data_IF_708397312701
#
_entry.id   IF_708397312701
#
_cell.length_a   1.000
_cell.length_b   1.000
_cell.length_c   1.000
_cell.angle_alpha   90.00
_cell.angle_beta   90.00
_cell.angle_gamma   90.00
#
_symmetry.space_group_name_H-M   'P 1'
#
loop_
_entity.id
_entity.type
_entity.pdbx_description
1 polymer ?
#
# COMPACT_ATOMS: atom_id res chain seq x y z
N UNK A 1 -96.37 -41.56 -30.89
CA UNK A 1 -95.40 -40.20 -31.32
C UNK A 1 -94.63 -39.87 -29.63
N UNK A 2 -93.26 -40.20 -30.09
CA UNK A 2 -92.26 -39.81 -28.65
C UNK A 2 -91.37 -38.57 -29.39
N UNK A 3 -91.32 -37.54 -28.82
CA UNK A 3 -90.40 -36.62 -29.20
C UNK A 3 -89.03 -36.74 -28.75
N UNK A 4 -87.38 -36.28 -29.49
CA UNK A 4 -86.52 -36.59 -29.29
C UNK A 4 -86.21 -35.24 -27.86
N UNK A 5 -85.09 -36.04 -27.10
CA UNK A 5 -84.38 -35.64 -25.88
C UNK A 5 -82.74 -34.95 -26.84
N UNK A 6 -82.99 -33.17 -26.60
CA UNK A 6 -81.46 -33.10 -26.88
C UNK A 6 -80.72 -32.68 -25.88
N UNK A 7 -79.43 -32.87 -25.72
CA UNK A 7 -77.95 -33.36 -25.08
C UNK A 7 -77.17 -31.97 -25.45
N UNK A 8 -77.40 -30.90 -24.73
CA UNK A 8 -76.20 -29.96 -24.11
C UNK A 8 -75.60 -30.15 -23.79
N UNK A 9 -74.18 -29.99 -24.89
CA UNK A 9 -72.45 -30.38 -24.26
C UNK A 9 -71.91 -29.40 -23.75
N UNK A 10 -71.90 -29.31 -22.58
CA UNK A 10 -70.94 -28.14 -21.94
C UNK A 10 -69.40 -28.72 -22.18
N UNK A 11 -68.89 -27.81 -22.99
CA UNK A 11 -66.84 -28.04 -23.09
C UNK A 11 -66.66 -26.78 -22.00
N UNK A 12 -66.06 -27.55 -21.14
CA UNK A 12 -65.10 -26.77 -20.26
C UNK A 12 -63.86 -26.34 -20.49
N UNK A 13 -63.32 -25.38 -20.95
CA UNK A 13 -62.13 -25.18 -21.97
C UNK A 13 -61.11 -24.99 -20.80
N UNK A 14 -60.04 -25.55 -20.20
CA UNK A 14 -59.04 -25.30 -19.29
C UNK A 14 -57.97 -24.61 -19.93
N UNK A 15 -58.07 -23.27 -19.54
CA UNK A 15 -56.95 -22.41 -19.74
C UNK A 15 -55.70 -22.75 -19.41
N UNK A 16 -55.15 -23.08 -19.34
CA UNK A 16 -53.51 -22.80 -18.95
C UNK A 16 -52.61 -21.93 -18.96
N UNK A 17 -52.60 -21.05 -17.90
CA UNK A 17 -52.35 -19.71 -18.20
C UNK A 17 -50.07 -19.78 -17.51
N UNK A 18 -49.56 -19.64 -19.06
CA UNK A 18 -48.64 -19.91 -18.73
C UNK A 18 -47.60 -18.92 -17.75
N UNK A 19 -47.09 -19.06 -16.78
CA UNK A 19 -46.29 -17.69 -16.13
C UNK A 19 -45.09 -17.85 -16.39
N UNK A 20 -44.71 -16.97 -16.84
CA UNK A 20 -43.34 -16.58 -17.70
C UNK A 20 -42.78 -15.93 -16.60
N UNK A 21 -41.91 -16.61 -15.55
CA UNK A 21 -40.90 -16.33 -14.82
C UNK A 21 -39.64 -15.64 -15.48
N UNK A 22 -39.59 -14.10 -15.35
CA UNK A 22 -38.46 -13.05 -15.85
C UNK A 22 -37.03 -14.04 -15.22
N UNK A 23 -36.27 -14.67 -15.93
CA UNK A 23 -35.02 -14.78 -15.30
C UNK A 23 -34.67 -13.57 -15.44
N UNK A 24 -34.47 -12.78 -14.21
CA UNK A 24 -33.26 -11.88 -13.83
C UNK A 24 -31.83 -13.24 -14.19
N UNK A 25 -30.91 -12.07 -15.21
CA UNK A 25 -29.95 -12.45 -15.43
C UNK A 25 -29.15 -11.47 -14.76
N UNK A 26 -28.58 -12.36 -13.33
CA UNK A 26 -27.50 -10.95 -12.70
C UNK A 26 -26.59 -11.07 -13.51
N UNK A 27 -26.64 -9.81 -13.79
CA UNK A 27 -25.09 -9.63 -14.88
C UNK A 27 -23.75 -9.94 -13.49
N UNK A 28 -23.05 -10.92 -13.93
CA UNK A 28 -22.00 -11.30 -13.24
C UNK A 28 -21.29 -10.20 -13.84
N UNK A 29 -20.65 -9.02 -12.37
CA UNK A 29 -19.62 -7.87 -12.97
C UNK A 29 -18.11 -8.86 -13.03
N UNK A 30 -17.08 -7.83 -13.98
CA UNK A 30 -15.80 -8.56 -13.91
C UNK A 30 -15.32 -8.89 -12.72
N UNK A 31 -14.75 -10.18 -12.65
CA UNK A 31 -14.20 -10.80 -12.14
C UNK A 31 -13.25 -9.97 -10.98
N UNK A 32 -12.65 -10.04 -10.07
CA UNK A 32 -11.36 -8.97 -9.60
C UNK A 32 -10.11 -9.65 -10.16
N UNK A 33 -9.53 -8.53 -10.53
CA UNK A 33 -7.73 -8.76 -10.60
C UNK A 33 -6.99 -8.22 -9.75
N UNK A 34 -5.66 -8.52 -9.54
CA UNK A 34 -4.65 -8.42 -8.91
C UNK A 34 -4.12 -6.76 -9.61
N UNK A 35 -4.20 -5.46 -8.91
CA UNK A 35 -3.46 -4.64 -9.72
C UNK A 35 -2.24 -4.16 -9.05
N UNK A 36 -0.67 -4.15 -9.06
CA UNK A 36 0.23 -3.70 -8.90
C UNK A 36 0.33 -2.41 -8.68
N UNK A 37 0.85 -1.47 -7.61
CA UNK A 37 1.15 -0.23 -7.42
C UNK A 37 1.65 -0.12 -6.53
N UNK A 38 2.56 1.42 -6.28
CA UNK A 38 3.34 2.01 -5.57
C UNK A 38 2.88 3.33 -4.95
N UNK A 39 2.84 3.31 -3.47
CA UNK A 39 2.27 4.88 -2.65
C UNK A 39 3.43 5.61 -2.02
N UNK A 40 5.00 5.27 -2.32
CA UNK A 40 5.43 6.14 -1.87
C UNK A 40 6.73 6.53 -3.04
N UNK A 41 6.72 7.50 -3.42
CA UNK A 41 8.09 7.62 -4.94
C UNK A 41 7.60 9.41 -4.81
N UNK A 42 9.12 9.62 -5.26
CA UNK A 42 9.55 10.93 -4.91
C UNK A 42 9.57 11.87 -6.66
N UNK A 43 9.62 13.25 -6.88
CA UNK A 43 10.24 13.55 -8.31
C UNK A 43 10.54 14.63 -7.97
N UNK A 44 10.99 15.82 -8.67
CA UNK A 44 11.74 17.29 -9.05
C UNK A 44 10.67 17.89 -8.63
N UNK A 45 9.59 17.53 -7.85
CA UNK A 45 8.57 18.46 -7.17
C UNK A 45 9.26 18.67 -5.62
N UNK A 46 10.21 17.67 -4.99
CA UNK A 46 10.84 17.74 -3.96
C UNK A 46 12.02 17.38 -4.02
N UNK A 47 12.58 16.55 -3.85
CA UNK A 47 13.97 16.16 -3.86
C UNK A 47 14.54 14.37 -4.78
N UNK A 48 13.54 14.10 -5.54
CA UNK A 48 13.81 12.96 -6.09
C UNK A 48 14.68 13.27 -7.42
N UNK A 49 15.16 12.81 -8.47
CA UNK A 49 16.33 13.07 -9.25
C UNK A 49 15.69 12.81 -10.89
N UNK A 50 14.00 13.16 -10.86
CA UNK A 50 13.81 12.86 -12.27
C UNK A 50 12.20 13.56 -12.70
N UNK A 51 11.49 13.64 -13.70
CA UNK A 51 10.30 14.58 -13.79
C UNK A 51 9.45 13.49 -14.25
N UNK A 52 8.27 13.98 -12.86
CA UNK A 52 7.02 13.13 -12.82
C UNK A 52 6.50 11.75 -14.30
N UNK A 53 6.76 12.75 -15.70
CA UNK A 53 6.03 12.03 -16.63
C UNK A 53 7.28 10.43 -16.77
N UNK A 54 8.23 10.51 -16.80
CA UNK A 54 9.37 9.95 -17.07
C UNK A 54 8.89 8.81 -16.05
N UNK A 55 9.27 9.30 -14.51
CA UNK A 55 8.87 8.25 -13.30
C UNK A 55 7.96 7.26 -13.66
N UNK A 56 6.64 8.04 -14.12
CA UNK A 56 5.51 7.32 -13.94
C UNK A 56 5.38 6.06 -15.23
N UNK A 57 5.63 6.55 -16.86
CA UNK A 57 6.26 5.86 -17.64
C UNK A 57 7.52 4.91 -17.63
N UNK A 58 8.11 4.91 -16.13
CA UNK A 58 8.90 3.73 -16.26
C UNK A 58 8.62 2.86 -14.89
N UNK A 59 7.35 3.00 -14.28
CA UNK A 59 6.67 2.47 -13.40
C UNK A 59 5.55 1.19 -14.60
N UNK A 60 4.84 2.18 -15.17
CA UNK A 60 4.45 1.51 -15.97
C UNK A 60 5.06 0.34 -17.37
N UNK A 61 6.48 0.73 -17.53
CA UNK A 61 7.38 0.04 -18.65
C UNK A 61 7.35 -1.39 -17.54
N UNK A 62 7.81 -1.44 -16.07
CA UNK A 62 8.05 -2.06 -15.32
C UNK A 62 6.55 -3.23 -14.78
N UNK A 63 5.41 -2.67 -15.09
CA UNK A 63 4.05 -3.68 -15.23
C UNK A 63 3.33 -3.14 -13.95
N UNK A 64 3.42 -2.23 -13.37
CA UNK A 64 2.85 -1.06 -12.23
C UNK A 64 1.12 -1.18 -13.21
N UNK A 65 0.35 -1.08 -12.30
CA UNK A 65 -0.85 -0.44 -12.67
C UNK A 65 -1.74 0.62 -12.18
N UNK A 66 -0.81 1.33 -10.78
CA UNK A 66 -0.71 2.44 -10.47
C UNK A 66 0.12 3.28 -9.64
N UNK A 67 0.63 4.19 -9.68
CA UNK A 67 1.51 5.19 -9.14
C UNK A 67 0.65 6.14 -8.33
N UNK A 68 0.98 6.59 -7.33
CA UNK A 68 0.68 8.23 -6.65
C UNK A 68 2.38 8.34 -6.49
N UNK A 69 2.33 9.42 -7.15
CA UNK A 69 3.67 10.56 -6.88
C UNK A 69 3.18 10.72 -5.19
N UNK A 70 4.33 10.84 -3.73
CA UNK A 70 4.23 11.39 -2.79
C UNK A 70 5.16 12.45 -2.61
N UNK A 71 5.40 13.69 -2.91
CA UNK A 71 6.19 14.73 -2.84
C UNK A 71 6.32 15.04 -1.71
N UNK A 72 7.76 15.68 -0.94
CA UNK A 72 7.33 16.07 -0.24
C UNK A 72 6.62 17.60 0.43
N UNK A 73 6.09 17.47 1.30
CA UNK A 73 5.09 19.05 1.51
C UNK A 73 4.63 19.53 0.30
N UNK A 74 4.50 18.83 -0.83
CA UNK A 74 4.06 19.78 -1.92
C UNK A 74 3.26 19.28 -2.48
N UNK A 75 1.93 20.04 -3.20
CA UNK A 75 1.33 19.03 -4.60
C UNK A 75 2.01 19.87 -5.41
N UNK A 76 1.50 18.81 -6.89
CA UNK A 76 1.65 19.60 -8.18
C UNK A 76 0.80 20.28 -8.90
N UNK A 77 0.43 21.62 -8.04
CA UNK A 77 -0.55 22.27 -8.25
C UNK A 77 -0.28 23.51 -8.51
N UNK A 78 0.75 24.25 -8.84
CA UNK A 78 1.59 25.58 -8.81
C UNK A 78 2.22 25.71 -9.75
N UNK A 79 2.47 26.65 -10.38
CA UNK A 79 3.59 27.22 -11.36
C UNK A 79 4.88 26.91 -10.76
N UNK A 80 5.81 25.84 -11.36
CA UNK A 80 7.07 25.86 -10.48
C UNK A 80 7.92 25.33 -11.74
N UNK A 81 9.28 26.09 -11.55
CA UNK A 81 10.17 26.54 -12.56
C UNK A 81 11.96 25.50 -11.32
N UNK A 82 12.29 24.29 -12.51
CA UNK A 82 13.34 24.41 -12.08
C UNK A 82 14.56 24.56 -12.64
N UNK A 83 15.99 24.89 -12.38
CA UNK A 83 17.11 25.49 -12.94
C UNK A 83 17.80 24.15 -13.06
N UNK A 84 18.18 23.48 -14.23
CA UNK A 84 18.89 22.32 -14.72
C UNK A 84 20.27 22.45 -13.94
N UNK A 85 20.36 22.86 -13.73
CA UNK A 85 22.15 23.19 -13.34
C UNK A 85 21.93 22.86 -11.86
N UNK A 86 21.11 23.26 -10.94
CA UNK A 86 20.47 22.90 -9.70
C UNK A 86 19.91 21.92 -8.95
N UNK A 87 19.39 21.06 -10.19
CA UNK A 87 19.00 19.84 -9.64
C UNK A 87 19.63 18.65 -10.20
N UNK A 88 19.51 17.34 -9.01
CA UNK A 88 20.67 16.16 -9.22
C UNK A 88 20.17 15.70 -10.39
N UNK A 89 21.35 15.56 -11.22
CA UNK A 89 21.18 14.80 -12.76
C UNK A 89 20.91 15.90 -13.97
N UNK A 90 20.31 16.83 -13.61
CA UNK A 90 19.41 17.59 -14.35
C UNK A 90 19.88 17.57 -15.76
N UNK A 91 21.24 17.80 -16.99
CA UNK A 91 21.35 17.87 -17.32
C UNK A 91 20.72 16.61 -18.61
N UNK A 92 21.39 15.18 -17.77
CA UNK A 92 20.81 14.06 -18.27
C UNK A 92 19.06 14.26 -18.35
N UNK A 93 18.40 14.54 -16.95
CA UNK A 93 17.48 14.10 -16.66
C UNK A 93 16.74 14.85 -18.09
N UNK A 94 16.86 16.17 -18.29
CA UNK A 94 16.21 16.85 -19.17
C UNK A 94 16.64 16.16 -21.02
N UNK A 95 17.78 15.65 -20.83
CA UNK A 95 18.02 14.59 -22.44
C UNK A 95 17.09 14.11 -22.02
N UNK A 96 16.35 13.12 -21.28
CA UNK A 96 16.09 12.08 -21.53
C UNK A 96 14.46 12.72 -21.57
N UNK A 97 13.92 13.21 -20.85
CA UNK A 97 12.57 14.04 -20.62
C UNK A 97 12.00 14.52 -21.82
N UNK A 98 13.15 15.26 -22.76
CA UNK A 98 13.05 15.81 -24.18
C UNK A 98 13.10 14.78 -25.02
N UNK A 99 13.82 13.70 -25.04
CA UNK A 99 13.56 12.65 -25.78
C UNK A 99 11.95 11.78 -25.82
N UNK A 100 11.74 11.84 -24.48
CA UNK A 100 10.59 10.79 -24.05
C UNK A 100 8.87 11.34 -24.69
N UNK A 101 8.98 12.98 -24.47
CA UNK A 101 7.87 13.57 -24.35
C UNK A 101 7.83 14.81 -25.44
N UNK A 102 9.26 15.36 -26.18
CA UNK A 102 9.39 15.88 -26.95
C UNK A 102 9.42 17.52 -26.52
N UNK A 103 9.68 18.33 -27.54
CA UNK A 103 9.92 19.65 -27.51
C UNK A 103 8.67 20.72 -27.18
N UNK A 104 7.39 20.35 -28.08
CA UNK A 104 6.02 20.38 -27.95
C UNK A 104 5.51 20.41 -26.70
N UNK A 105 6.07 19.15 -25.34
CA UNK A 105 5.76 19.25 -24.09
C UNK A 105 7.01 19.44 -23.43
N UNK A 106 8.16 19.43 -23.50
CA UNK A 106 9.40 20.19 -22.49
C UNK A 106 9.20 21.56 -22.49
N UNK A 107 8.46 22.55 -21.61
CA UNK A 107 8.91 24.07 -21.81
C UNK A 107 9.76 24.01 -21.31
N UNK A 108 10.64 25.29 -21.63
CA UNK A 108 12.25 25.38 -21.41
C UNK A 108 12.39 27.22 -21.35
N UNK A 109 12.81 28.03 -20.44
CA UNK A 109 13.23 29.10 -21.03
C UNK A 109 14.58 29.18 -19.85
N UNK A 110 15.55 30.68 -20.36
CA UNK A 110 16.33 31.21 -19.46
C UNK A 110 16.09 31.92 -18.64
N UNK A 111 16.29 31.98 -17.31
CA UNK A 111 16.80 32.84 -16.15
C UNK A 111 17.23 34.37 -17.00
N UNK A 112 17.82 35.21 -15.74
CA UNK A 112 18.22 36.45 -15.75
C UNK A 112 19.64 36.22 -15.80
N UNK A 113 20.23 35.41 -15.52
CA UNK A 113 21.73 34.87 -15.31
C UNK A 113 22.05 33.90 -17.07
N UNK A 114 21.33 33.58 -17.79
CA UNK A 114 21.58 32.79 -19.18
C UNK A 114 20.87 31.40 -18.28
N UNK A 115 20.58 30.58 -17.23
CA UNK A 115 20.65 29.11 -17.07
C UNK A 115 19.70 28.67 -17.68
N UNK A 116 19.61 27.76 -18.01
CA UNK A 116 18.37 26.66 -18.18
C UNK A 116 17.64 26.46 -17.41
N UNK A 117 16.06 26.94 -17.41
CA UNK A 117 15.02 26.48 -16.40
C UNK A 117 14.31 25.59 -17.27
N UNK A 118 13.21 24.48 -17.02
CA UNK A 118 12.08 23.47 -17.13
C UNK A 118 11.59 23.77 -16.29
N UNK A 119 9.40 24.18 -16.83
CA UNK A 119 8.94 23.77 -15.87
C UNK A 119 7.86 22.54 -15.80
N UNK A 120 7.79 22.23 -14.43
CA UNK A 120 7.46 21.48 -13.90
C UNK A 120 5.91 21.11 -14.42
N UNK A 121 5.65 19.93 -14.79
CA UNK A 121 4.09 19.91 -15.39
C UNK A 121 3.07 19.52 -13.98
N UNK A 122 2.11 20.31 -13.56
CA UNK A 122 0.99 20.11 -12.69
C UNK A 122 0.52 18.78 -13.11
N UNK A 123 0.06 18.16 -11.59
CA UNK A 123 -0.68 17.20 -11.77
C UNK A 123 -1.92 16.35 -12.91
N UNK A 124 -2.82 17.40 -12.83
CA UNK A 124 -3.64 17.39 -13.90
C UNK A 124 -2.95 16.88 -15.35
N UNK A 125 -1.89 17.61 -15.81
CA UNK A 125 -1.12 17.61 -16.83
C UNK A 125 -0.23 16.47 -17.03
N UNK A 126 0.18 16.16 -15.88
CA UNK A 126 1.22 15.13 -16.36
C UNK A 126 -0.14 13.53 -15.98
N UNK A 127 -0.50 13.54 -15.21
CA UNK A 127 -1.38 12.43 -14.89
C UNK A 127 -2.35 12.29 -16.57
N UNK A 128 -2.74 13.53 -16.60
CA UNK A 128 -3.35 13.31 -18.19
C UNK A 128 -3.07 12.32 -19.68
N UNK A 129 -1.54 12.98 -19.51
CA UNK A 129 -0.28 12.62 -20.49
C UNK A 129 0.18 11.16 -20.94
N UNK A 130 0.36 10.69 -19.53
CA UNK A 130 0.23 8.94 -19.45
C UNK A 130 -0.91 7.88 -18.49
N UNK A 131 -1.32 8.44 -17.66
CA UNK A 131 -2.82 7.79 -17.75
C UNK A 131 -3.31 7.19 -18.93
N UNK A 132 -3.40 5.67 -18.54
CA UNK A 132 -4.23 4.88 -19.28
C UNK A 132 -5.95 4.50 -18.76
N UNK A 133 -6.78 4.58 -19.19
CA UNK A 133 -7.82 4.16 -18.24
C UNK A 133 -7.88 2.97 -18.05
N UNK A 134 -8.27 2.50 -17.25
CA UNK A 134 -8.41 0.45 -16.70
C UNK A 134 -7.10 0.10 -17.24
N UNK A 135 -6.08 0.79 -17.69
CA UNK A 135 -4.82 -0.47 -17.19
C UNK A 135 -3.77 0.59 -16.72
N UNK A 136 -3.50 2.30 -16.39
CA UNK A 136 -2.61 2.75 -15.67
C UNK A 136 -3.08 4.12 -15.21
N UNK A 137 -3.54 3.94 -13.52
CA UNK A 137 -3.54 5.23 -12.97
C UNK A 137 -2.74 5.86 -12.30
N UNK A 138 -3.15 6.89 -12.24
CA UNK A 138 -2.02 7.90 -11.31
C UNK A 138 -3.23 9.02 -10.23
N UNK A 139 -2.17 8.69 -8.81
CA UNK A 139 -3.12 9.32 -7.81
C UNK A 139 -2.52 10.38 -7.07
N UNK A 140 -2.92 11.18 -7.03
CA UNK A 140 -2.74 12.59 -6.45
C UNK A 140 -1.96 12.43 -4.49
N UNK A 141 -1.47 12.34 -4.53
CA UNK A 141 -0.61 12.00 -3.20
C UNK A 141 0.58 13.23 -2.74
N UNK A 142 0.72 13.26 -1.68
CA UNK A 142 1.82 13.56 -0.64
C UNK A 142 2.53 13.15 0.85
N UNK A 143 3.75 12.96 0.32
CA UNK A 143 4.45 12.78 2.05
C UNK A 143 4.68 13.75 2.61
N UNK A 144 3.36 14.07 3.65
CA UNK A 144 3.27 14.87 4.94
C UNK A 144 4.41 14.52 5.82
N UNK A 145 5.81 15.64 5.45
CA UNK A 145 7.25 15.60 5.95
C UNK A 145 6.99 16.30 7.41
N UNK A 146 6.63 16.05 8.48
CA UNK A 146 7.11 16.73 10.01
C UNK A 146 8.07 15.92 10.86
N UNK A 147 8.40 16.52 12.03
CA UNK A 147 9.10 15.96 13.00
C UNK A 147 8.74 16.51 14.51
N UNK A 148 9.67 15.65 15.51
CA UNK A 148 9.60 15.89 16.75
C UNK A 148 10.65 16.21 17.35
N UNK A 149 11.31 16.96 17.49
CA UNK A 149 12.73 16.92 18.05
C UNK A 149 13.72 17.02 16.73
N UNK A 150 14.59 15.99 16.77
CA UNK A 150 15.32 15.78 15.29
C UNK A 150 14.87 14.41 15.16
N UNK A 151 13.71 13.78 15.26
CA UNK A 151 13.15 12.72 14.96
C UNK A 151 11.87 12.95 13.51
N UNK A 152 12.29 12.43 12.58
CA UNK A 152 11.51 12.86 11.45
C UNK A 152 10.25 11.59 11.51
N UNK A 153 9.48 12.31 11.06
CA UNK A 153 7.83 12.13 10.98
C UNK A 153 6.91 11.95 9.76
N UNK A 154 6.98 11.20 9.31
CA UNK A 154 6.55 10.83 8.15
C UNK A 154 5.07 10.17 7.34
N UNK A 155 3.80 10.99 7.13
CA UNK A 155 2.94 10.17 6.70
C UNK A 155 2.46 10.31 5.66
N UNK A 156 2.38 9.62 4.36
CA UNK A 156 2.01 9.70 3.06
C UNK A 156 0.08 9.94 3.17
N UNK A 157 -0.33 10.97 2.22
CA UNK A 157 -1.96 11.39 2.41
C UNK A 157 -1.79 11.00 0.71
N UNK A 158 -2.59 9.88 0.44
CA UNK A 158 -2.93 9.08 -0.86
C UNK A 158 -4.28 9.85 -1.43
N UNK A 159 -4.08 10.23 -2.43
CA UNK A 159 -5.64 10.43 -3.42
C UNK A 159 -6.08 12.03 -2.39
N UNK A 160 -5.60 12.66 -2.00
CA UNK A 160 -5.90 14.12 -1.42
C UNK A 160 -6.14 15.12 -2.29
N UNK A 161 -7.13 16.31 -2.20
CA UNK A 161 -7.41 17.20 -3.05
C UNK A 161 -6.65 18.43 -2.58
N UNK A 162 -6.51 18.58 -1.69
CA UNK A 162 -5.37 19.80 -1.57
C UNK A 162 -4.20 19.55 -0.28
N UNK A 163 -3.12 20.21 -0.28
CA UNK A 163 -2.16 20.13 0.62
C UNK A 163 -2.62 20.34 1.85
N UNK A 164 -2.18 19.53 2.48
CA UNK A 164 -2.03 19.20 3.79
C UNK A 164 -0.71 19.58 4.82
N UNK A 165 -0.30 20.95 5.38
CA UNK A 165 0.87 20.97 5.74
C UNK A 165 1.13 20.66 7.23
N UNK A 166 2.41 20.10 7.30
CA UNK A 166 2.37 19.57 8.79
C UNK A 166 2.20 19.80 9.75
N UNK A 167 1.34 19.32 10.91
CA UNK A 167 0.61 19.60 12.01
C UNK A 167 1.28 19.62 13.03
N UNK A 168 2.69 19.57 13.44
CA UNK A 168 3.34 19.21 14.88
C UNK A 168 2.21 18.49 15.83
N UNK A 169 3.15 18.67 17.36
CA UNK A 169 3.02 17.94 18.14
C UNK A 169 3.57 18.07 19.26
N UNK A 170 3.01 17.48 21.10
CA UNK A 170 4.03 18.03 21.79
C UNK A 170 4.93 16.27 22.09
N UNK A 171 4.36 15.04 21.25
CA UNK A 171 5.14 13.74 21.43
C UNK A 171 5.22 13.45 19.58
N UNK A 172 5.80 12.47 19.68
CA UNK A 172 6.07 11.27 17.94
C UNK A 172 4.43 10.60 18.20
N UNK A 173 3.80 10.28 19.02
CA UNK A 173 2.36 9.86 18.75
C UNK A 173 1.72 10.90 18.52
N UNK A 174 1.70 12.50 18.92
CA UNK A 174 0.81 13.52 18.94
C UNK A 174 1.12 13.94 17.35
N UNK A 175 1.90 14.25 17.49
CA UNK A 175 2.46 14.55 15.28
C UNK A 175 1.51 13.46 14.79
N UNK A 176 2.03 12.20 14.18
CA UNK A 176 1.59 11.13 13.46
C UNK A 176 0.11 11.11 13.90
N UNK A 177 -1.05 11.46 15.04
CA UNK A 177 -1.78 12.27 15.35
C UNK A 177 -2.52 12.75 14.48
N UNK A 178 -1.82 13.75 14.55
CA UNK A 178 -2.55 15.62 14.12
C UNK A 178 -2.71 15.24 12.51
N UNK A 179 -1.24 14.57 11.64
CA UNK A 179 -1.54 14.54 10.34
C UNK A 179 -2.46 13.74 9.69
N UNK A 180 -2.12 12.18 10.74
CA UNK A 180 -3.55 11.56 10.18
C UNK A 180 -4.97 12.12 10.29
N UNK A 181 -5.57 12.86 11.60
CA UNK A 181 -6.35 13.43 11.60
C UNK A 181 -6.65 14.77 10.27
N UNK A 182 -5.23 15.31 9.95
CA UNK A 182 -5.74 16.59 9.00
C UNK A 182 -6.26 15.54 8.25
N UNK A 183 -5.64 14.49 7.27
CA UNK A 183 -5.90 13.73 5.97
C UNK A 183 -7.47 13.09 6.36
N UNK A 184 -8.10 12.47 7.35
CA UNK A 184 -8.98 12.03 7.55
C UNK A 184 -10.30 13.40 7.75
N UNK A 185 -9.53 14.80 8.14
CA UNK A 185 -10.39 15.96 8.14
C UNK A 185 -11.16 16.11 6.82
N UNK A 186 -10.19 16.35 5.51
CA UNK A 186 -10.13 16.57 4.49
C UNK A 186 -10.74 15.48 3.44
N UNK A 187 -10.95 14.43 4.07
CA UNK A 187 -11.22 13.50 3.71
C UNK A 187 -13.37 13.61 3.82
N UNK A 188 -12.95 13.51 5.65
CA UNK A 188 -14.55 14.02 5.78
C UNK A 188 -14.90 15.22 4.58
N UNK A 189 -14.33 16.41 4.59
CA UNK A 189 -14.91 17.15 4.03
C UNK A 189 -14.99 17.73 2.76
N UNK A 190 -14.58 16.44 1.91
CA UNK A 190 -14.47 16.87 0.81
C UNK A 190 -15.11 15.28 0.08
N UNK A 191 -15.81 14.61 1.24
CA UNK A 191 -16.53 13.58 0.87
C UNK A 191 -15.57 12.29 -0.85
N UNK A 192 -14.52 12.78 -0.40
CA UNK A 192 -13.24 12.39 -1.57
C UNK A 192 -12.89 10.68 -1.11
N UNK A 193 -12.90 9.94 -2.07
CA UNK A 193 -11.73 8.39 -0.85
C UNK A 193 -10.65 8.81 -0.59
N UNK A 194 -9.78 9.07 -0.07
CA UNK A 194 -8.41 8.69 0.39
C UNK A 194 -7.91 8.22 1.66
N UNK A 195 -7.34 7.81 1.64
CA UNK A 195 -6.48 7.64 3.03
C UNK A 195 -4.55 7.82 3.33
N UNK A 196 -4.53 7.97 5.25
CA UNK A 196 -2.79 8.06 5.48
C UNK A 196 -2.89 7.13 5.68
N UNK A 197 -1.34 6.70 5.50
CA UNK A 197 -0.50 5.35 6.05
C UNK A 197 1.01 6.06 6.82
N UNK A 198 1.41 5.48 7.42
CA UNK A 198 2.37 5.80 8.42
C UNK A 198 3.75 5.30 7.88
N UNK A 199 4.94 6.07 7.55
CA UNK A 199 6.17 5.61 6.54
C UNK A 199 6.99 5.41 7.77
N UNK A 200 7.79 4.11 7.09
CA UNK A 200 9.07 3.64 7.82
C UNK A 200 9.49 4.35 9.28
N UNK A 201 8.84 3.21 9.86
CA UNK A 201 9.22 3.96 11.39
C UNK A 201 10.73 3.44 11.98
N UNK A 202 11.48 3.04 11.25
CA UNK A 202 12.92 2.49 11.38
C UNK A 202 14.11 3.68 10.46
N UNK A 203 13.23 4.57 9.89
CA UNK A 203 13.84 5.68 9.81
C UNK A 203 14.30 6.60 10.77
N UNK A 204 15.73 6.42 10.60
CA UNK A 204 16.52 7.27 12.05
C UNK A 204 15.89 6.81 13.01
N UNK A 205 15.59 5.60 13.39
CA UNK A 205 15.18 5.34 14.71
C UNK A 205 13.78 5.83 15.22
N UNK A 206 13.13 6.64 14.31
CA UNK A 206 12.76 7.79 14.64
C UNK A 206 10.83 7.66 15.67
N UNK A 207 10.33 5.93 15.27
CA UNK A 207 9.24 5.83 15.75
C UNK A 207 9.47 4.35 16.42
N UNK A 208 9.00 4.45 17.75
CA UNK A 208 8.54 3.23 18.61
C UNK A 208 7.67 2.49 18.20
N UNK A 209 7.03 0.87 18.12
CA UNK A 209 6.10 0.35 18.87
C UNK A 209 4.74 1.25 19.76
N UNK A 210 5.44 1.50 20.79
CA UNK A 210 4.55 2.49 21.91
C UNK A 210 3.53 3.87 20.93
N UNK A 211 4.77 4.52 20.04
CA UNK A 211 4.40 5.30 19.65
C UNK A 211 3.06 5.49 18.44
N UNK A 212 2.98 4.11 17.76
CA UNK A 212 2.21 3.71 16.94
C UNK A 212 0.57 3.07 17.72
N UNK A 213 0.79 2.68 19.09
CA UNK A 213 -0.20 1.50 19.16
C UNK A 213 -1.34 2.02 19.61
N UNK A 214 -1.41 3.70 20.16
CA UNK A 214 -2.96 4.29 20.45
C UNK A 214 -3.13 5.29 19.18
N UNK A 215 -2.74 5.04 18.40
CA UNK A 215 -3.32 6.09 17.20
C UNK A 215 -4.35 5.11 16.73
N UNK A 216 -5.56 6.80 16.28
CA UNK A 216 -6.60 6.45 15.79
C UNK A 216 -6.73 6.86 13.91
N UNK A 217 -7.96 6.24 13.30
CA UNK A 217 -8.03 6.83 12.24
C UNK A 217 -6.75 6.56 11.36
N UNK A 218 -6.00 5.58 11.46
CA UNK A 218 -4.89 5.10 10.51
C UNK A 218 -5.24 3.71 10.44
N UNK A 219 -5.35 3.27 9.44
CA UNK A 219 -5.36 2.03 8.63
C UNK A 219 -4.40 1.41 7.98
N UNK A 220 -3.13 1.96 8.23
CA UNK A 220 -1.82 1.02 7.16
C UNK A 220 -0.65 1.90 7.72
N UNK A 221 0.54 0.98 7.87
CA UNK A 221 1.77 1.12 8.02
C UNK A 221 2.69 0.77 7.11
N UNK A 222 3.92 0.88 7.08
CA UNK A 222 5.09 0.38 5.70
C UNK A 222 5.65 -0.51 6.79
N UNK A 223 5.83 -2.17 6.40
CA UNK A 223 6.14 -3.02 6.87
C UNK A 223 7.57 -3.53 6.05
N UNK A 224 7.51 -2.62 4.93
CA UNK A 224 9.07 -2.57 3.82
C UNK A 224 8.56 -1.15 3.25
N UNK A 225 10.07 -0.87 3.03
CA UNK A 225 10.16 0.47 2.59
C UNK A 225 12.00 0.43 1.95
N UNK A 226 11.89 0.62 0.65
CA UNK A 226 13.27 0.31 -0.17
C UNK A 226 13.98 1.44 -0.22
N UNK A 227 13.64 2.00 0.60
CA UNK A 227 15.01 3.54 0.84
C UNK A 227 15.98 2.64 1.53
N UNK A 228 17.61 2.93 1.08
CA UNK A 228 18.22 2.01 1.76
C UNK A 228 19.09 2.86 2.97
N UNK A 229 18.15 4.18 3.85
CA UNK A 229 18.60 4.72 4.99
C UNK A 229 17.26 3.98 5.86
N UNK A 230 16.59 3.22 5.63
CA UNK A 230 15.32 2.48 6.42
C UNK A 230 15.85 1.15 6.60
N UNK A 231 15.58 1.02 8.17
CA UNK A 231 16.57 -0.58 8.48
C UNK A 231 15.28 -1.67 8.67
N UNK A 232 14.58 -2.04 7.76
CA UNK A 232 13.38 -3.06 7.68
C UNK A 232 13.61 -4.01 8.59
N UNK A 233 14.64 -4.51 8.96
CA UNK A 233 15.18 -5.74 9.44
C UNK A 233 15.25 -5.70 10.77
N UNK A 234 15.46 -4.10 11.22
CA UNK A 234 16.09 -3.98 12.90
C UNK A 234 17.51 -4.06 12.94
N UNK A 235 17.93 -4.11 14.10
CA UNK A 235 19.24 -4.73 14.48
C UNK A 235 19.27 -5.13 16.16
N UNK A 236 20.40 -5.01 16.47
CA UNK A 236 20.47 -5.99 18.01
C UNK A 236 19.62 -5.23 19.14
N UNK A 237 19.71 -3.89 18.89
CA UNK A 237 18.91 -3.28 20.00
C UNK A 237 17.38 -2.50 19.52
N UNK A 238 16.96 -2.71 18.32
CA UNK A 238 15.62 -2.74 17.55
C UNK A 238 14.99 -3.56 16.59
N UNK A 239 13.87 -3.82 17.40
CA UNK A 239 12.99 -4.40 16.44
C UNK A 239 12.98 -4.19 15.13
N UNK A 240 12.47 -5.56 14.14
CA UNK A 240 12.46 -5.18 12.65
C UNK A 240 10.91 -4.67 12.26
N UNK A 241 10.73 -3.90 11.31
CA UNK A 241 9.55 -3.42 11.33
C UNK A 241 8.45 -4.36 11.00
N UNK A 242 8.39 -5.64 10.77
CA UNK A 242 7.66 -6.78 11.02
C UNK A 242 7.42 -7.10 12.51
N UNK A 243 8.53 -6.87 13.49
CA UNK A 243 8.07 -7.06 14.88
C UNK A 243 6.91 -5.39 15.43
N UNK A 244 7.53 -5.08 15.01
CA UNK A 244 6.83 -3.44 15.10
C UNK A 244 5.24 -3.59 15.05
N UNK A 245 5.64 -4.24 13.65
CA UNK A 245 3.59 -4.63 13.03
C UNK A 245 2.68 -5.47 13.90
N UNK A 246 3.68 -6.27 14.45
CA UNK A 246 2.81 -7.67 15.47
C UNK A 246 2.54 -6.77 16.57
N UNK A 247 3.67 -6.46 17.38
CA UNK A 247 3.19 -5.86 18.59
C UNK A 247 1.99 -4.77 18.44
N UNK A 248 1.91 -3.80 17.44
CA UNK A 248 1.22 -3.06 17.41
C UNK A 248 -0.40 -3.32 17.00
N UNK A 249 -0.49 -4.80 16.04
CA UNK A 249 -1.70 -5.34 15.86
C UNK A 249 -1.69 -5.93 17.20
N UNK A 250 -1.06 -6.84 18.43
CA UNK A 250 -1.55 -7.31 19.65
C UNK A 250 -2.12 -6.39 20.19
N UNK A 251 -1.62 -5.27 20.44
CA UNK A 251 -2.27 -4.11 21.08
C UNK A 251 -2.85 -3.98 20.85
N UNK A 252 -3.35 -3.05 19.98
CA UNK A 252 -4.63 -2.37 19.20
C UNK A 252 -6.07 -3.54 18.97
N UNK A 253 -5.82 -5.32 18.70
CA UNK A 253 -6.75 -5.68 18.81
C UNK A 253 -7.49 -6.48 20.03
N UNK A 254 -6.16 -6.22 20.92
CA UNK A 254 -7.04 -6.60 22.35
C UNK A 254 -7.04 -5.35 23.03
N UNK A 255 -7.18 -4.09 22.31
CA UNK A 255 -8.14 -2.66 23.11
C UNK A 255 -9.13 -2.52 22.50
N UNK A 256 -9.01 -2.64 21.06
CA UNK A 256 -10.71 -2.50 20.19
C UNK A 256 -10.28 -1.75 19.13
N UNK A 257 -9.09 -1.21 19.14
CA UNK A 257 -8.66 -0.52 18.35
C UNK A 257 -8.60 -0.22 16.65
N UNK A 258 -9.26 -1.82 16.38
CA UNK A 258 -9.07 -2.34 14.95
C UNK A 258 -7.49 -2.79 14.51
N UNK A 259 -7.51 -3.24 13.17
CA UNK A 259 -6.49 -4.13 12.87
C UNK A 259 -5.77 -2.46 11.60
N UNK A 260 -4.63 -2.68 11.73
CA UNK A 260 -3.54 -2.23 10.93
C UNK A 260 -2.74 -2.97 9.85
N UNK A 261 -3.37 -2.87 8.41
CA UNK A 261 -2.37 -3.39 7.13
C UNK A 261 -0.94 -3.01 7.18
N UNK A 262 -0.07 -4.02 6.76
CA UNK A 262 1.32 -3.72 5.99
C UNK A 262 1.34 -3.38 4.94
N UNK A 263 2.10 -2.69 4.56
CA UNK A 263 2.79 -2.03 2.46
C UNK A 263 3.58 -2.11 2.92
N UNK A 264 4.04 -2.60 1.81
CA UNK A 264 5.49 -2.75 0.96
C UNK A 264 5.73 -1.20 -0.19
N UNK A 265 6.20 -0.30 -0.21
CA UNK A 265 6.66 0.98 -0.81
C UNK A 265 8.08 0.99 -1.11
N UNK A 266 8.17 1.62 -2.59
CA UNK A 266 9.98 2.19 -2.81
C UNK A 266 10.76 2.75 -2.05
N UNK A 267 9.75 4.12 -1.84
CA UNK A 267 10.49 5.31 -1.72
C UNK A 267 11.17 5.96 -2.11
N UNK A 268 11.23 5.97 -3.40
CA UNK A 268 12.06 6.23 -4.49
C UNK A 268 12.72 7.58 -5.08
N UNK A 269 13.52 7.88 -4.31
CA UNK A 269 14.53 9.27 -5.25
C UNK A 269 15.39 8.70 -6.51
N UNK A 270 15.40 7.82 -6.83
CA UNK A 270 16.54 7.75 -8.01
C UNK A 270 16.72 6.89 -8.80
N UNK A 271 16.11 7.41 -9.98
CA UNK A 271 16.00 6.66 -11.20
C UNK A 271 16.46 6.35 -12.09
N UNK A 272 18.03 6.59 -12.60
CA UNK A 272 18.86 6.84 -13.22
C UNK A 272 19.69 5.26 -13.19
N UNK A 273 20.48 5.20 -11.63
CA UNK A 273 21.28 4.14 -11.36
C UNK A 273 20.68 3.33 -10.80
N UNK A 274 20.71 1.98 -10.76
CA UNK A 274 19.80 1.00 -9.65
C UNK A 274 21.41 0.42 -9.29
N UNK A 275 21.53 0.60 -7.48
CA UNK A 275 22.51 -0.25 -6.61
C UNK A 275 21.72 0.40 -5.37
N UNK A 276 22.49 -0.38 -4.44
CA UNK A 276 22.21 -0.92 -3.06
C UNK A 276 22.40 0.62 -2.14
N UNK A 277 22.49 1.56 -3.20
CA UNK A 277 23.41 2.76 -1.62
C UNK A 277 22.02 4.09 -2.14
N UNK A 278 21.02 3.59 -3.11
CA UNK A 278 20.11 4.61 -3.84
C UNK A 278 19.04 3.52 -3.14
N UNK A 279 17.90 5.20 -3.26
CA UNK A 279 16.44 4.86 -3.23
C UNK A 279 15.52 4.72 -4.32
N UNK A 280 15.86 2.98 -4.83
CA UNK A 280 15.33 2.71 -6.25
C UNK A 280 14.25 2.46 -6.52
N UNK A 281 13.15 2.50 -7.36
CA UNK A 281 12.32 1.62 -7.61
C UNK A 281 12.25 0.19 -8.01
N UNK A 282 10.84 -0.35 -7.59
CA UNK A 282 10.78 -1.45 -7.84
C UNK A 282 11.81 -2.09 -7.15
N UNK A 283 11.44 -2.18 -5.81
CA UNK A 283 11.65 -2.84 -4.12
C UNK A 283 10.82 -3.30 -3.88
N UNK A 284 9.60 -2.86 -3.46
CA UNK A 284 8.65 -2.65 -2.58
C UNK A 284 7.22 -2.24 -3.37
N UNK A 285 6.38 -3.06 -3.36
CA UNK A 285 4.77 -2.61 -3.85
C UNK A 285 3.87 -3.23 -3.18
N UNK A 286 2.21 -2.80 -3.51
CA UNK A 286 1.48 -3.50 -2.74
C UNK A 286 0.42 -4.25 -4.46
N UNK A 287 0.14 -5.56 -4.16
CA UNK A 287 -1.12 -5.98 -4.69
C UNK A 287 -2.43 -5.88 -4.15
N UNK A 288 -2.97 -5.20 -5.16
CA UNK A 288 -4.68 -4.63 -4.41
C UNK A 288 -5.52 -5.35 -5.45
N UNK A 289 -6.53 -6.16 -4.66
CA UNK A 289 -7.63 -7.10 -5.77
C UNK A 289 -8.83 -6.46 -5.68
N UNK A 290 -9.01 -5.52 -6.76
CA UNK A 290 -10.14 -5.16 -7.28
C UNK A 290 -11.11 -5.50 -8.62
N UNK A 291 -12.24 -4.56 -8.54
CA UNK A 291 -13.04 -5.59 -9.88
C UNK A 291 -12.44 -4.54 -10.95
N UNK A 292 -11.81 -2.80 -10.48
CA UNK A 292 -11.76 -2.46 -11.93
C UNK A 292 -10.62 -1.53 -11.13
N UNK A 293 -9.96 -1.20 -12.55
CA UNK A 293 -8.52 0.14 -12.22
C UNK A 293 -9.32 1.26 -11.68
N UNK A 294 -9.83 2.19 -10.66
CA UNK A 294 -10.29 3.21 -10.37
C UNK A 294 -10.08 3.71 -8.89
N UNK A 295 -10.34 4.76 -8.52
CA UNK A 295 -9.18 5.25 -7.14
C UNK A 295 -10.34 4.25 -6.37
N UNK A 296 -11.09 5.09 -6.53
CA UNK A 296 -12.48 4.45 -5.67
C UNK A 296 -12.13 2.88 -5.30
N UNK A 297 -12.16 2.05 -5.99
CA UNK A 297 -12.26 0.42 -6.31
C UNK A 297 -10.84 -0.02 -5.51
N UNK A 298 -9.21 0.90 -6.12
CA UNK A 298 -8.32 0.71 -5.44
C UNK A 298 -8.02 1.00 -3.75
N UNK A 299 -8.81 1.97 -3.24
CA UNK A 299 -8.84 2.56 -1.79
C UNK A 299 -10.23 1.93 -0.98
N UNK A 300 -10.89 1.54 -1.82
CA UNK A 300 -12.46 0.96 -1.34
C UNK A 300 -11.51 -0.77 -0.80
N UNK A 301 -10.35 -1.55 -1.68
CA UNK A 301 -10.27 -2.78 -1.43
C UNK A 301 -8.92 -2.94 -0.74
N UNK A 302 -7.91 -1.56 -0.57
CA UNK A 302 -7.28 -1.40 0.73
C UNK A 302 -7.71 -1.30 1.91
N UNK A 303 -8.65 -0.73 2.40
CA UNK A 303 -9.27 -0.23 3.34
C UNK A 303 -9.91 -2.00 3.88
N UNK A 304 -10.58 -2.32 3.11
CA UNK A 304 -11.08 -3.76 3.37
C UNK A 304 -9.93 -4.24 3.79
N UNK A 305 -9.13 -4.41 3.20
CA UNK A 305 -7.90 -5.34 3.79
C UNK A 305 -7.43 -6.61 2.00
N UNK A 306 -8.08 -6.35 1.06
CA UNK A 306 -7.87 -6.92 0.11
C UNK A 306 -6.64 -6.59 -0.73
N UNK A 307 -5.72 -6.76 -0.12
CA UNK A 307 -4.23 -6.45 -0.64
C UNK A 307 -3.22 -7.22 0.04
N UNK A 308 -2.13 -7.14 -0.49
CA UNK A 308 -0.86 -8.09 -0.07
C UNK A 308 0.42 -7.03 -0.47
N UNK A 309 1.37 -6.87 0.44
CA UNK A 309 2.69 -6.30 0.44
C UNK A 309 3.52 -7.62 -0.38
N UNK A 310 4.43 -7.17 -1.29
CA UNK A 310 5.49 -7.41 -1.58
C UNK A 310 6.87 -6.88 -2.18
N UNK A 311 7.93 -7.81 -2.07
CA UNK A 311 9.13 -7.91 -3.13
C UNK A 311 9.43 -8.73 -4.11
N UNK A 312 8.43 -9.22 -5.10
CA UNK A 312 8.46 -9.95 -5.86
C UNK A 312 8.18 -11.13 -5.26
N UNK A 313 6.99 -11.62 -4.59
CA UNK A 313 6.55 -12.68 -4.69
C UNK A 313 5.64 -12.63 -4.96
N UNK A 314 4.43 -13.85 -6.13
CA UNK A 314 3.38 -13.39 -6.23
C UNK A 314 2.07 -14.19 -6.02
N UNK A 315 1.07 -13.87 -5.63
CA UNK A 315 0.07 -14.87 -5.41
C UNK A 315 -0.89 -14.88 -5.94
N UNK A 316 -0.93 -16.19 -6.62
CA UNK A 316 -2.60 -16.11 -7.61
C UNK A 316 -4.00 -15.92 -6.69
N UNK A 317 -3.89 -16.49 -5.56
CA UNK A 317 -5.07 -16.32 -4.67
C UNK A 317 -4.71 -15.83 -3.20
N UNK A 318 -5.40 -15.29 -2.41
CA UNK A 318 -5.88 -15.63 -1.10
C UNK A 318 -7.19 -15.92 -0.71
N UNK A 319 -7.43 -16.89 0.15
CA UNK A 319 -9.22 -17.16 0.72
C UNK A 319 -8.93 -16.84 1.95
N UNK A 320 -9.32 -16.37 2.63
CA UNK A 320 -9.43 -16.02 4.42
C UNK A 320 -11.10 -16.36 4.49
N UNK A 321 -11.00 -16.94 5.83
CA UNK A 321 -12.21 -17.66 6.90
C UNK A 321 -12.16 -17.54 8.17
N UNK A 322 -13.57 -17.28 8.78
CA UNK A 322 -13.54 -17.74 10.25
C UNK A 322 -12.60 -19.25 10.47
N UNK A 323 -12.10 -19.90 9.90
CA UNK A 323 -11.72 -21.17 10.24
C UNK A 323 -10.56 -21.45 9.59
N UNK A 324 -9.69 -20.61 8.48
CA UNK A 324 -8.39 -20.66 8.03
C UNK A 324 -7.54 -19.28 6.78
N UNK A 325 -6.97 -19.78 6.59
CA UNK A 325 -5.86 -18.59 6.07
C UNK A 325 -5.27 -19.66 5.19
N UNK A 326 -5.82 -19.41 3.50
CA UNK A 326 -4.87 -20.19 2.35
C UNK A 326 -4.43 -19.61 1.45
N UNK A 327 -3.36 -19.82 0.69
CA UNK A 327 -2.69 -19.05 0.01
C UNK A 327 -2.49 -20.06 -1.22
N UNK A 328 -2.48 -19.35 -2.62
CA UNK A 328 -1.85 -20.25 -3.69
C UNK A 328 -0.66 -19.05 -4.39
N UNK A 329 0.77 -19.79 -4.15
CA UNK A 329 1.70 -18.74 -4.73
C UNK A 329 1.95 -19.19 -6.09
N UNK A 330 2.03 -18.11 -7.07
CA UNK A 330 2.45 -18.33 -8.34
C UNK A 330 3.82 -18.88 -8.30
N UNK A 331 3.68 -20.50 -8.88
CA UNK A 331 5.11 -20.65 -9.02
C UNK A 331 6.21 -20.45 -10.27
N UNK A 332 7.45 -20.02 -9.60
CA UNK A 332 8.74 -20.21 -10.64
C UNK A 332 9.49 -21.71 -10.69
N UNK A 333 9.66 -22.11 -11.88
CA UNK A 333 10.99 -22.62 -12.02
C UNK A 333 12.17 -22.50 -11.38
N UNK A 334 12.53 -23.60 -10.93
CA UNK A 334 13.44 -23.91 -9.91
C UNK A 334 13.56 -22.82 -8.48
N UNK A 335 12.93 -21.87 -8.18
CA UNK A 335 12.46 -21.32 -6.72
C UNK A 335 11.25 -22.53 -5.92
N UNK A 336 11.76 -22.24 -4.43
CA UNK A 336 11.11 -22.89 -3.35
C UNK A 336 10.94 -21.44 -2.59
N UNK A 337 9.34 -21.85 -2.39
CA UNK A 337 8.83 -21.14 -1.05
C UNK A 337 8.36 -21.63 -0.07
N UNK A 338 8.54 -20.89 1.28
CA UNK A 338 7.90 -21.56 2.65
C UNK A 338 7.28 -19.96 3.25
N UNK A 339 6.29 -20.75 3.52
CA UNK A 339 5.27 -19.88 4.52
C UNK A 339 5.27 -20.05 5.98
N UNK A 340 5.16 -18.42 6.62
CA UNK A 340 5.25 -18.37 8.17
C UNK A 340 3.74 -17.92 7.99
N UNK A 341 3.22 -18.64 9.04
CA UNK A 341 1.77 -18.26 9.44
C UNK A 341 2.12 -17.50 10.83
N UNK A 342 1.68 -15.90 11.13
CA UNK A 342 2.24 -15.43 12.40
C UNK A 342 1.13 -14.73 12.63
N UNK A 343 0.74 -15.17 14.05
CA UNK A 343 -0.13 -14.54 15.10
C UNK A 343 0.47 -14.15 16.60
N UNK A 344 -0.85 -13.65 17.68
CA UNK A 344 -0.52 -13.89 18.68
C UNK A 344 -2.00 -14.93 19.12
N UNK A 345 -2.01 -15.26 20.36
CA UNK A 345 -2.90 -16.28 20.61
C UNK A 345 -3.26 -15.40 22.08
N UNK A 346 -4.53 -15.73 22.40
CA UNK A 346 -5.24 -15.59 23.35
C UNK A 346 -4.53 -16.13 24.99
N UNK A 347 -4.27 -15.05 25.87
CA UNK A 347 -3.76 -15.38 27.18
C UNK A 347 -2.28 -15.47 26.75
N UNK A 348 -1.39 -14.66 25.49
CA UNK A 348 -0.08 -14.48 25.66
C UNK A 348 0.50 -13.50 27.15
N UNK A 349 1.78 -13.73 27.25
CA UNK A 349 2.36 -13.08 28.21
C UNK A 349 2.66 -11.53 28.09
N UNK A 350 1.50 -10.63 28.76
CA UNK A 350 1.76 -9.31 28.55
C UNK A 350 3.09 -8.53 29.13
N UNK A 351 4.36 -9.63 30.02
CA UNK A 351 5.06 -8.67 30.23
C UNK A 351 5.96 -8.03 28.94
N UNK A 352 6.42 -6.65 29.51
CA UNK A 352 6.99 -5.97 28.74
C UNK A 352 8.06 -5.04 29.94
N UNK A 353 9.22 -4.50 29.00
CA UNK A 353 10.54 -4.32 29.68
C UNK A 353 11.20 -2.59 28.90
N UNK A 354 11.24 -2.00 29.50
CA UNK A 354 11.28 -0.79 29.10
C UNK A 354 12.79 -0.87 28.92
N UNK A 355 13.48 -0.39 27.60
CA UNK A 355 14.81 -0.25 27.46
C UNK A 355 15.47 0.88 27.51
N UNK A 356 16.85 1.01 27.86
CA UNK A 356 17.21 2.42 27.87
C UNK A 356 17.49 3.04 26.14
N UNK A 357 16.98 4.38 26.60
CA UNK A 357 17.62 5.01 25.24
C UNK A 357 19.04 4.85 24.42
N UNK A 358 18.67 4.70 23.34
CA UNK A 358 20.22 4.48 21.94
C UNK A 358 20.25 5.74 21.66
N UNK A 359 21.46 6.29 21.70
CA UNK A 359 22.07 7.65 21.70
C UNK A 359 20.79 8.91 21.38
N UNK A 360 20.44 8.85 22.87
CA UNK A 360 19.26 9.89 22.71
C UNK A 360 17.88 9.65 22.27
N UNK A 361 17.49 8.17 21.70
CA UNK A 361 16.67 8.12 20.91
C UNK A 361 15.87 6.96 21.89
N UNK A 362 14.53 6.51 22.21
CA UNK A 362 13.66 5.96 22.71
C UNK A 362 14.11 4.62 21.79
N UNK A 363 14.00 3.43 22.60
CA UNK A 363 13.56 1.83 21.70
C UNK A 363 12.49 1.56 22.34
N UNK A 364 11.63 1.01 21.24
CA UNK A 364 10.60 -0.42 21.57
C UNK A 364 10.76 -0.74 22.66
N UNK A 365 9.98 -1.13 23.77
CA UNK A 365 10.35 -2.05 24.67
C UNK A 365 10.28 -3.10 24.49
N UNK A 366 11.27 -4.63 25.06
CA UNK A 366 10.60 -6.06 24.72
C UNK A 366 9.76 -6.61 25.51
N UNK A 367 8.94 -6.87 24.50
CA UNK A 367 7.55 -7.37 24.75
C UNK A 367 8.45 -8.76 24.57
N UNK A 368 6.93 -9.73 25.16
CA UNK A 368 7.19 -11.14 25.48
C UNK A 368 7.08 -11.66 23.66
N UNK A 369 7.93 -12.89 23.65
CA UNK A 369 8.13 -13.59 21.88
C UNK A 369 6.55 -14.37 21.87
N UNK A 370 5.91 -14.68 22.87
CA UNK A 370 4.35 -14.95 22.12
C UNK A 370 3.63 -14.22 21.48
N UNK A 371 3.90 -13.04 21.24
CA UNK A 371 3.83 -11.57 20.39
C UNK A 371 3.82 -12.00 18.95
N UNK A 372 3.36 -11.96 17.95
CA UNK A 372 3.72 -12.22 16.71
C UNK A 372 4.58 -13.47 16.43
N UNK A 373 4.47 -14.82 17.30
CA UNK A 373 5.12 -15.80 17.14
C UNK A 373 4.77 -17.10 15.44
N UNK A 374 5.70 -17.70 15.25
CA UNK A 374 5.43 -18.36 14.15
C UNK A 374 4.43 -19.55 14.54
N UNK A 375 3.50 -19.83 14.05
CA UNK A 375 1.84 -20.76 14.94
C UNK A 375 2.27 -21.61 13.71
N UNK A 376 2.98 -21.56 12.46
CA UNK A 376 3.10 -22.76 11.40
C UNK A 376 4.51 -22.43 10.74
N UNK A 377 4.73 -23.52 10.01
CA UNK A 377 5.69 -23.10 8.40
C UNK A 377 5.40 -24.32 7.71
N UNK A 378 4.97 -23.76 7.04
CA UNK A 378 4.62 -24.62 5.45
C UNK A 378 5.39 -24.23 4.11
N UNK A 379 5.80 -25.60 3.45
CA UNK A 379 6.74 -25.27 2.24
C UNK A 379 5.64 -25.51 1.12
N UNK A 380 6.13 -24.71 -0.41
CA UNK A 380 5.07 -24.96 -1.46
C UNK A 380 4.25 -24.00 -1.50
N UNK A 381 3.32 -24.19 -2.67
CA UNK A 381 2.72 -23.31 -3.46
C UNK A 381 1.22 -23.27 -2.79
N UNK A 382 1.01 -23.87 -2.10
CA UNK A 382 -0.72 -24.03 -1.43
C UNK A 382 -0.75 -23.86 0.05
N UNK A 383 0.13 -23.26 0.60
CA UNK A 383 -0.15 -23.54 2.56
C UNK A 383 -1.06 -22.59 2.67
N UNK A 384 -1.64 -23.67 3.88
CA UNK A 384 -3.01 -23.37 4.34
C UNK A 384 -2.74 -23.53 6.14
N UNK A 385 -3.12 -22.87 6.85
CA UNK A 385 -3.42 -22.49 8.25
C UNK A 385 -4.44 -22.56 8.59
N UNK A 386 -5.17 -23.75 9.26
CA UNK A 386 -6.41 -23.83 10.32
C UNK A 386 -6.48 -23.09 11.12
N UNK A 387 -7.42 -22.16 11.92
CA UNK A 387 -7.19 -21.45 12.99
C UNK A 387 -7.71 -22.69 14.35
N UNK A 388 -7.07 -22.18 15.24
CA UNK A 388 -7.14 -23.54 16.44
C UNK A 388 -8.31 -22.71 17.17
N UNK A 389 -8.40 -21.61 16.84
CA UNK A 389 -9.59 -20.69 17.92
C UNK A 389 -9.53 -19.87 18.51
N UNK A 390 -8.10 -19.77 18.96
CA UNK A 390 -7.62 -19.07 20.42
C UNK A 390 -6.55 -17.90 19.81
N UNK A 391 -6.49 -17.46 18.25
CA UNK A 391 -5.69 -16.49 17.57
C UNK A 391 -6.44 -14.94 17.56
N UNK A 392 -6.00 -14.28 18.14
CA UNK A 392 -6.30 -12.88 18.14
C UNK A 392 -6.35 -12.45 16.81
N UNK A 393 -4.96 -12.69 15.71
CA UNK A 393 -5.26 -12.41 14.43
C UNK A 393 -4.00 -13.84 13.75
N UNK A 394 -4.12 -13.69 12.73
CA UNK A 394 -3.43 -14.44 11.99
C UNK A 394 -3.14 -13.97 11.03
N UNK A 395 -1.70 -13.51 10.30
CA UNK A 395 -0.83 -12.89 8.85
C UNK A 395 -0.18 -13.88 8.55
N UNK A 396 0.34 -13.81 7.25
CA UNK A 396 0.94 -14.88 6.63
C UNK A 396 2.61 -14.12 5.56
N UNK A 397 3.62 -14.44 6.35
CA UNK A 397 4.56 -14.00 5.37
C UNK A 397 5.35 -15.07 4.70
N UNK A 398 5.53 -15.33 3.55
CA UNK A 398 6.19 -15.68 2.02
C UNK A 398 7.30 -15.69 1.61
N UNK A 399 8.39 -16.00 1.67
CA UNK A 399 9.51 -16.03 1.68
C UNK A 399 9.92 -17.19 0.05
N UNK A 400 10.68 -16.72 -0.56
CA UNK A 400 10.89 -17.41 -2.03
C UNK A 400 12.49 -17.44 -1.77
N UNK A 401 13.45 -18.34 -2.65
CA UNK A 401 14.21 -18.78 -2.62
C UNK A 401 15.06 -17.88 -3.62
N UNK A 402 14.23 -17.05 -4.11
CA UNK A 402 14.71 -15.79 -5.26
C UNK A 402 15.30 -14.60 -4.90
N UNK A 403 16.24 -14.52 -5.17
CA UNK A 403 17.13 -13.20 -4.91
C UNK A 403 16.47 -11.87 -4.99
N UNK A 404 16.19 -10.85 -4.56
CA UNK A 404 15.63 -9.78 -5.08
C UNK A 404 16.48 -9.18 -6.33
N UNK A 405 15.98 -8.32 -7.53
CA UNK A 405 17.14 -7.82 -8.39
C UNK A 405 17.53 -6.49 -8.52
N UNK A 406 17.36 -5.94 -6.89
CA UNK A 406 17.64 -4.88 -6.60
C UNK A 406 17.97 -4.42 -5.19
N UNK A 407 18.48 -5.36 -4.57
CA UNK A 407 18.20 -5.72 -3.21
C UNK A 407 19.14 -4.34 -2.45
N UNK A 408 18.49 -3.55 -1.36
CA UNK A 408 19.39 -2.58 -0.39
C UNK A 408 20.59 -3.36 0.40
N UNK A 409 20.46 -4.64 0.82
CA UNK A 409 21.17 -5.26 1.50
C UNK A 409 21.48 -6.83 0.38
N UNK A 410 22.84 -7.22 0.94
CA UNK A 410 23.58 -8.53 -0.30
C UNK A 410 22.91 -9.63 0.45
N UNK A 411 22.02 -10.49 -0.44
CA UNK A 411 21.30 -11.58 0.10
C UNK A 411 19.76 -11.81 -0.06
N UNK A 412 19.44 -10.09 0.31
CA UNK A 412 17.77 -10.49 -0.10
C UNK A 412 17.17 -10.99 -0.51
N UNK A 413 16.01 -11.97 -0.32
CA UNK A 413 15.13 -12.87 -1.11
C UNK A 413 14.26 -11.69 -0.83
N UNK A 414 12.94 -12.30 -2.33
CA UNK A 414 11.71 -11.59 -2.12
C UNK A 414 10.59 -12.57 -1.10
N UNK A 415 9.96 -11.62 -0.92
CA UNK A 415 8.73 -11.71 0.16
C UNK A 415 7.17 -11.39 -0.40
N UNK A 416 6.85 -12.09 0.52
CA UNK A 416 5.32 -11.15 0.57
C UNK A 416 4.92 -11.34 1.89
N UNK A 417 4.16 -10.52 1.97
CA UNK A 417 3.49 -10.09 3.44
C UNK A 417 1.76 -10.08 3.04
N UNK A 418 0.78 -11.26 3.55
CA UNK A 418 -0.89 -11.13 3.71
C UNK A 418 -0.98 -10.92 4.62
N UNK A 419 -2.43 -9.44 4.45
CA UNK A 419 -3.12 -8.81 5.79
C UNK A 419 -3.27 -10.14 7.04
N UNK A 420 -3.46 -9.23 8.16
CA UNK A 420 -4.28 -9.76 9.19
C UNK A 420 -5.50 -10.70 9.34
N UNK A 421 -5.80 -11.70 9.38
CA UNK A 421 -7.39 -11.87 9.37
C UNK A 421 -7.26 -11.99 10.96
N UNK A 422 -8.33 -11.13 11.44
CA UNK A 422 -9.17 -11.26 12.66
C UNK A 422 -10.29 -12.02 12.79
N UNK A 423 -9.98 -12.57 14.17
CA UNK A 423 -11.20 -13.71 14.20
C UNK A 423 -12.43 -12.41 14.94
N UNK A 424 -13.58 -12.20 14.50
CA UNK A 424 -14.60 -11.49 15.72
C UNK A 424 -15.19 -12.48 16.34
N UNK A 425 -15.26 -12.35 18.21
CA UNK A 425 -15.47 -12.79 19.32
C UNK A 425 -16.41 -12.90 18.68
N UNK A 426 -17.12 -13.98 19.28
CA UNK A 426 -18.86 -14.46 18.45
C UNK A 426 -19.51 -13.82 19.95
#
# INVERSE_FOLDING_TARGET
MPQPFLFEGVARGVRVALALVPFAFAACGPSPHWYKGNLHTHSYWSDGNQFPEVILERYKDRGYDFVALSDHNVLADSERWVTVSDIPNGTTSLGEYSSAFGPDWVEQRQDDSGRTQVRLKRFEEYASSVADPGKFLVLQSEEITDHFESRPLHVNATNIAELIPPQGGASVADVLQHDLDAVNEQRRATDQPMFPHVNHPNYGWAVTAEDLMDLHGDRFLEVYNGHPLVRNEGDSLHPSVDRIWDIVLTHRLTHGLGVVYGMAVDDAHHYEQMDSTRANPARGWVMVRAKELTTDAIIDAMEAGDFYASTGVVLDDIQSSSKRLALRIHGEDGVTYVTQFIGTRAGFDTAEQALPDVEGLPVTHRYSADIGTVLAEVPGLDPTYAFAGDEIYVRARVRSSKPVANPVHAGEVQLAWVQPVVRRAN
#
